data_IF_480713021739
#
_entry.id   IF_480713021739
#
_cell.length_a   1.000
_cell.length_b   1.000
_cell.length_c   1.000
_cell.angle_alpha   90.00
_cell.angle_beta   90.00
_cell.angle_gamma   90.00
#
_symmetry.space_group_name_H-M   'P 1'
#
loop_
_entity.id
_entity.type
_entity.pdbx_description
1 polymer ?
#
# COMPACT_ATOMS: atom_id res chain seq x y z
N UNK A 1 7.38 5.95 27.35
CA UNK A 1 6.54 5.54 26.45
C UNK A 1 4.84 5.18 27.07
N UNK A 2 4.94 3.70 27.57
CA UNK A 2 3.64 3.43 27.91
C UNK A 2 3.03 4.21 28.78
N UNK A 3 3.97 4.14 30.14
CA UNK A 3 3.47 5.31 31.26
C UNK A 3 3.28 7.00 30.19
N UNK A 4 3.40 7.04 29.56
CA UNK A 4 3.15 8.40 28.82
C UNK A 4 2.01 8.25 28.28
N UNK A 5 0.83 7.07 27.49
CA UNK A 5 -0.09 7.21 26.90
C UNK A 5 -1.05 6.46 28.28
N UNK A 6 -0.75 5.76 29.09
CA UNK A 6 -1.40 5.56 29.84
C UNK A 6 -0.54 5.31 31.19
N UNK A 7 -1.11 6.83 32.16
CA UNK A 7 -0.07 7.11 33.20
C UNK A 7 -0.31 6.18 34.47
N UNK A 8 -1.44 5.63 34.23
CA UNK A 8 -2.51 5.05 35.40
C UNK A 8 -1.83 3.91 35.28
N UNK A 9 -1.18 3.01 34.42
CA UNK A 9 -0.47 1.75 34.64
C UNK A 9 0.35 1.52 35.35
N UNK A 10 0.58 0.97 36.34
CA UNK A 10 1.51 0.35 37.62
C UNK A 10 2.14 -0.50 36.52
N UNK A 11 3.98 -0.41 36.45
CA UNK A 11 4.52 -1.55 35.86
C UNK A 11 4.36 -2.69 36.73
N UNK A 12 5.30 -3.74 35.71
CA UNK A 12 4.83 -5.23 36.56
C UNK A 12 3.62 -6.12 36.84
N UNK A 13 2.46 -5.18 36.05
CA UNK A 13 1.22 -5.72 36.45
C UNK A 13 0.83 -6.26 35.22
N UNK A 14 -0.01 -7.01 35.21
CA UNK A 14 -0.51 -8.30 34.22
C UNK A 14 -0.94 -7.27 33.31
N UNK A 15 -2.09 -5.77 33.74
CA UNK A 15 -2.91 -4.91 32.61
C UNK A 15 -1.81 -4.39 32.21
N UNK A 16 -0.42 -3.44 32.74
CA UNK A 16 0.61 -3.02 32.15
C UNK A 16 1.41 -3.83 30.81
N UNK A 17 1.67 -5.84 31.31
CA UNK A 17 2.14 -6.65 30.01
C UNK A 17 1.31 -6.47 29.21
N UNK A 18 -0.03 -6.80 29.34
CA UNK A 18 -1.18 -7.09 27.93
C UNK A 18 -0.74 -5.52 26.98
N UNK A 19 -0.97 -4.63 27.98
CA UNK A 19 -0.64 -3.14 27.44
C UNK A 19 0.55 -3.07 26.38
N UNK A 20 1.40 -3.26 27.13
CA UNK A 20 3.41 -2.98 26.22
C UNK A 20 3.19 -4.20 24.95
N UNK A 21 2.51 -5.21 25.49
CA UNK A 21 2.74 -6.48 24.04
C UNK A 21 1.99 -5.57 23.15
N UNK A 22 0.29 -4.92 22.82
CA UNK A 22 -0.28 -4.46 21.59
C UNK A 22 0.62 -3.52 21.53
N UNK A 23 0.81 -2.55 22.40
CA UNK A 23 1.97 -1.22 21.66
C UNK A 23 3.12 -1.77 20.89
N UNK A 24 3.94 -2.83 21.62
CA UNK A 24 4.91 -3.11 21.11
C UNK A 24 4.94 -4.06 19.58
N UNK A 25 3.81 -4.73 19.55
CA UNK A 25 3.07 -5.51 18.22
C UNK A 25 2.42 -4.75 17.13
N UNK A 26 1.79 -3.24 17.69
CA UNK A 26 1.30 -2.13 16.72
C UNK A 26 3.07 -1.75 16.40
N UNK A 27 3.98 -1.12 17.26
CA UNK A 27 5.41 -0.66 16.90
C UNK A 27 5.68 -1.39 15.71
N UNK A 28 5.77 -2.89 15.87
CA UNK A 28 6.51 -4.14 15.10
C UNK A 28 5.82 -3.98 13.77
N UNK A 29 4.84 -4.08 13.70
CA UNK A 29 3.77 -3.61 12.17
C UNK A 29 3.87 -2.48 11.31
N UNK A 30 4.24 -1.18 12.63
CA UNK A 30 4.59 0.17 11.81
C UNK A 30 5.68 -0.15 11.31
N UNK A 31 6.57 -0.33 11.62
CA UNK A 31 8.04 -0.64 11.43
C UNK A 31 8.01 -1.37 9.85
N UNK A 32 7.02 -2.47 10.04
CA UNK A 32 6.82 -3.32 8.64
C UNK A 32 6.71 -2.58 7.28
N UNK A 33 4.88 -1.67 7.74
CA UNK A 33 4.54 -1.42 6.77
C UNK A 33 5.25 -0.14 6.11
N UNK A 34 6.13 0.82 7.25
CA UNK A 34 7.18 1.35 6.93
C UNK A 34 8.47 0.98 5.87
N UNK A 35 8.87 -0.16 5.99
CA UNK A 35 9.79 -0.91 5.20
C UNK A 35 8.96 -1.23 3.92
N UNK A 36 8.04 -1.83 3.79
CA UNK A 36 7.46 -1.53 2.63
C UNK A 36 7.29 -0.70 1.37
N UNK A 37 7.38 0.92 2.22
CA UNK A 37 6.39 1.86 1.81
C UNK A 37 7.99 2.13 1.09
N UNK A 38 9.23 2.53 1.99
CA UNK A 38 10.22 2.35 1.55
C UNK A 38 11.21 2.34 0.32
N UNK A 39 10.66 0.77 0.59
CA UNK A 39 10.53 -0.22 -0.77
C UNK A 39 10.57 -0.21 -1.91
N UNK A 40 8.90 -0.05 -2.05
CA UNK A 40 8.14 -0.30 -2.95
C UNK A 40 7.21 1.03 -3.04
N UNK A 41 7.16 1.65 -2.37
CA UNK A 41 6.32 3.42 -2.63
C UNK A 41 5.31 3.37 -1.77
N UNK A 42 4.19 4.86 -1.34
CA UNK A 42 3.21 4.20 -0.64
C UNK A 42 2.06 4.15 -1.32
N UNK A 43 2.06 3.75 -2.48
CA UNK A 43 0.52 2.84 -2.99
C UNK A 43 0.53 1.53 -2.22
N UNK A 44 1.73 0.60 -2.01
CA UNK A 44 1.99 -0.56 -1.38
C UNK A 44 0.78 -1.17 -0.69
N UNK A 45 0.95 0.35 0.15
CA UNK A 45 -0.14 -0.19 1.73
C UNK A 45 -1.73 -0.34 0.85
N UNK A 46 -1.87 0.00 -0.16
CA UNK A 46 -3.43 -0.07 -0.86
C UNK A 46 -3.64 -1.57 -1.43
N UNK A 47 -2.06 -2.43 -1.67
CA UNK A 47 -1.96 -3.48 -2.11
C UNK A 47 -1.78 -4.65 -2.10
N UNK A 48 -1.49 -4.72 -0.48
CA UNK A 48 -1.80 -5.58 0.84
C UNK A 48 -2.97 -6.16 0.47
N UNK A 49 -2.37 -7.47 0.75
CA UNK A 49 -4.07 -8.16 0.74
C UNK A 49 -4.44 -7.93 2.09
N UNK A 50 -6.12 -8.09 1.91
CA UNK A 50 -7.35 -7.53 2.77
C UNK A 50 -7.69 -8.96 3.12
N UNK A 51 -7.89 -9.21 4.40
CA UNK A 51 -8.82 -10.36 4.78
C UNK A 51 -10.27 -10.11 4.13
N UNK A 52 -10.89 -9.49 3.32
CA UNK A 52 -12.07 -9.71 2.30
C UNK A 52 -11.62 -10.17 1.61
N UNK A 53 -11.52 -11.31 1.12
CA UNK A 53 -11.84 -11.73 0.17
C UNK A 53 -11.11 -12.96 -0.59
N UNK A 54 -9.78 -12.94 -0.05
CA UNK A 54 -8.96 -13.45 -0.98
C UNK A 54 -8.29 -15.18 0.05
N UNK A 55 -7.89 -16.11 -0.67
CA UNK A 55 -7.82 -17.35 -0.15
C UNK A 55 -6.27 -17.37 0.38
N UNK A 56 -5.65 -16.33 0.27
CA UNK A 56 -3.91 -16.02 0.34
C UNK A 56 -4.45 -14.96 1.70
N UNK A 57 -5.15 -15.04 2.43
CA UNK A 57 -4.81 -14.15 3.83
C UNK A 57 -3.40 -13.71 4.52
N UNK A 58 -2.73 -12.64 3.92
CA UNK A 58 -2.03 -11.93 4.82
C UNK A 58 -2.57 -11.60 6.26
N UNK A 59 -2.75 -12.07 6.81
CA UNK A 59 -3.07 -11.19 8.18
C UNK A 59 -2.15 -10.43 9.11
N UNK A 60 -2.86 -9.23 9.28
CA UNK A 60 -1.87 -8.60 10.33
C UNK A 60 -0.53 -9.26 11.14
N UNK A 61 -1.45 -10.78 11.23
CA UNK A 61 -0.67 -11.86 12.66
C UNK A 61 0.45 -12.52 11.40
N UNK A 62 0.64 -12.26 10.00
CA UNK A 62 1.52 -12.88 9.12
C UNK A 62 2.68 -12.24 9.26
N UNK A 63 2.18 -10.79 8.90
CA UNK A 63 3.21 -9.85 9.38
C UNK A 63 3.62 -9.23 10.46
N UNK A 64 3.04 -9.51 11.30
CA UNK A 64 3.30 -9.66 12.63
C UNK A 64 4.09 -10.41 12.97
N UNK A 65 4.19 -12.09 12.96
CA UNK A 65 4.92 -13.11 13.66
C UNK A 65 6.03 -13.12 12.95
N UNK A 66 6.42 -12.93 11.74
CA UNK A 66 7.83 -13.47 11.20
C UNK A 66 8.84 -12.76 11.80
N UNK A 67 9.94 -13.50 12.47
CA UNK A 67 11.36 -12.57 12.74
C UNK A 67 11.78 -11.95 11.70
N UNK A 68 12.14 -10.33 12.59
CA UNK A 68 12.64 -9.29 11.44
C UNK A 68 13.35 -9.90 10.43
N UNK A 69 14.35 -11.08 10.74
CA UNK A 69 15.46 -11.14 9.73
C UNK A 69 14.93 -11.85 8.58
N UNK A 70 13.69 -12.78 8.73
CA UNK A 70 12.93 -13.69 7.98
C UNK A 70 12.18 -12.50 7.15
N UNK A 71 11.43 -11.46 7.75
CA UNK A 71 11.07 -10.19 6.89
C UNK A 71 11.89 -9.30 5.96
N UNK A 72 13.09 -9.22 6.51
CA UNK A 72 13.72 -8.60 5.96
C UNK A 72 14.73 -9.19 4.47
N UNK A 73 14.71 -10.57 4.62
CA UNK A 73 14.61 -11.82 3.50
C UNK A 73 13.65 -11.58 2.34
N UNK A 74 12.69 -11.64 2.90
CA UNK A 74 11.09 -11.44 2.40
C UNK A 74 10.89 -10.64 1.53
N UNK A 75 11.79 -9.30 2.01
CA UNK A 75 11.58 -7.87 1.30
C UNK A 75 12.49 -7.86 -0.23
N UNK A 76 13.62 -8.93 0.68
CA UNK A 76 15.06 -8.29 -0.02
C UNK A 76 14.20 -9.07 -1.69
N UNK A 77 14.27 -10.39 -1.31
CA UNK A 77 13.48 -11.53 -2.53
C UNK A 77 12.63 -11.09 -3.36
N UNK A 78 11.48 -10.10 -2.67
CA UNK A 78 10.81 -9.47 -3.24
C UNK A 78 10.50 -8.23 -4.26
N UNK A 79 11.78 -7.87 -3.69
CA UNK A 79 12.13 -6.40 -4.54
C UNK A 79 13.59 -6.91 -5.33
N UNK A 80 13.88 -7.72 -5.40
CA UNK A 80 14.57 -8.60 -6.34
C UNK A 80 14.06 -9.29 -8.08
N UNK A 81 12.93 -9.51 -7.45
CA UNK A 81 12.29 -10.69 -8.69
C UNK A 81 11.14 -9.59 -9.11
N UNK A 82 10.50 -9.06 -8.45
CA UNK A 82 9.34 -8.18 -8.56
C UNK A 82 8.86 -6.71 -8.40
N UNK A 83 10.26 -6.06 -7.34
CA UNK A 83 10.13 -4.39 -7.17
C UNK A 83 9.89 -3.57 -8.18
N UNK A 84 10.35 -3.90 -9.38
CA UNK A 84 10.25 -2.62 -10.69
C UNK A 84 8.45 -2.78 -11.15
N UNK A 85 7.97 -4.13 -10.89
CA UNK A 85 6.72 -4.45 -10.96
C UNK A 85 5.72 -3.79 -9.98
N UNK A 86 6.16 -4.19 -9.05
CA UNK A 86 5.22 -3.46 -7.28
C UNK A 86 5.50 -2.01 -7.51
N UNK A 87 6.58 -1.27 -7.35
CA UNK A 87 6.79 0.47 -7.60
C UNK A 87 5.81 0.60 -8.73
N UNK A 88 5.79 0.21 -10.21
CA UNK A 88 4.88 0.66 -10.96
C UNK A 88 3.48 0.48 -10.54
N UNK A 89 2.99 -0.35 -10.25
CA UNK A 89 1.73 -0.57 -9.38
C UNK A 89 1.28 0.18 -8.06
N UNK A 90 2.35 0.45 -6.82
CA UNK A 90 2.44 1.48 -6.40
C UNK A 90 2.38 2.75 -6.76
N UNK A 91 2.98 3.02 -7.65
CA UNK A 91 2.78 4.39 -8.59
C UNK A 91 1.15 4.60 -9.04
N UNK A 92 0.88 4.05 -9.25
CA UNK A 92 0.00 3.90 -10.00
C UNK A 92 -1.97 4.09 -8.96
N UNK A 93 -1.03 3.09 -7.97
CA UNK A 93 -2.34 3.87 -6.81
C UNK A 93 -2.31 4.46 -5.64
N UNK A 94 -0.93 5.14 -5.64
CA UNK A 94 -0.51 5.31 -4.46
C UNK A 94 -1.37 7.28 -4.47
N UNK A 95 -2.19 7.83 -5.37
CA UNK A 95 -3.43 8.81 -5.33
C UNK A 95 -4.35 8.35 -4.76
N UNK A 96 -5.28 6.74 -4.92
CA UNK A 96 -5.91 6.70 -4.51
C UNK A 96 -5.80 6.21 -3.12
N UNK A 97 -5.06 5.91 -2.92
CA UNK A 97 -4.41 5.48 -1.08
C UNK A 97 -4.53 6.63 -0.48
N UNK A 98 -3.32 7.75 -0.76
CA UNK A 98 -3.40 8.87 -0.65
C UNK A 98 -4.62 9.60 -0.21
N UNK A 99 -5.78 9.63 -1.13
CA UNK A 99 -6.90 10.43 -1.21
C UNK A 99 -7.66 9.72 0.27
N UNK A 100 -8.03 8.47 0.25
CA UNK A 100 -8.35 7.70 1.23
C UNK A 100 -7.83 7.95 2.79
N UNK A 101 -5.90 8.23 2.93
CA UNK A 101 -5.93 8.29 3.92
C UNK A 101 -5.82 9.97 4.70
N UNK A 102 -5.60 10.92 3.77
CA UNK A 102 -5.43 12.30 3.81
C UNK A 102 -6.78 13.08 3.54
N UNK A 103 -7.84 12.29 3.09
CA UNK A 103 -8.66 13.27 3.12
C UNK A 103 -8.37 14.44 1.89
N UNK A 104 -9.15 14.45 0.43
CA UNK A 104 -8.98 15.17 -0.68
C UNK A 104 -9.63 14.09 -1.61
N UNK A 105 -10.19 15.18 -2.50
CA UNK A 105 -10.70 15.20 -4.07
C UNK A 105 -9.97 15.02 -5.43
N UNK A 106 -9.32 14.04 -5.46
CA UNK A 106 -7.88 13.96 -6.18
C UNK A 106 -8.33 13.23 -7.34
N UNK A 107 -9.32 12.32 -7.48
CA UNK A 107 -9.58 11.69 -9.01
C UNK A 107 -10.91 12.58 -9.53
N UNK A 108 -9.71 13.13 -10.06
CA UNK A 108 -10.65 14.16 -10.89
C UNK A 108 -11.39 13.39 -12.24
N UNK A 109 -11.07 12.05 -12.34
CA UNK A 109 -11.62 11.52 -13.32
C UNK A 109 -12.19 9.91 -12.69
N UNK A 110 -13.10 9.53 -13.02
CA UNK A 110 -13.43 7.95 -12.52
C UNK A 110 -12.14 6.94 -12.86
N UNK A 111 -11.34 5.62 -11.96
CA UNK A 111 -10.41 5.24 -12.76
C UNK A 111 -11.19 4.09 -13.44
N UNK A 112 -10.29 3.80 -14.84
CA UNK A 112 -11.12 2.76 -15.72
C UNK A 112 -11.28 1.43 -14.74
N UNK A 113 -11.14 0.79 -13.70
CA UNK A 113 -11.02 0.09 -13.19
C UNK A 113 -12.52 -0.02 -12.60
N UNK A 114 -13.21 0.97 -11.98
CA UNK A 114 -14.41 0.91 -11.65
C UNK A 114 -15.68 0.66 -12.87
N UNK A 115 -15.68 0.86 -14.20
CA UNK A 115 -16.15 0.25 -15.42
C UNK A 115 -15.72 -0.72 -15.69
N UNK A 116 -14.99 -1.84 -15.12
CA UNK A 116 -14.56 -2.91 -15.83
C UNK A 116 -14.89 -4.02 -15.08
N UNK A 117 -15.91 -5.13 -15.59
CA UNK A 117 -16.37 -5.99 -14.73
C UNK A 117 -15.37 -7.10 -14.48
N UNK A 118 -15.78 -7.46 -12.82
CA UNK A 118 -14.35 -8.44 -12.66
C UNK A 118 -14.37 -9.71 -13.37
N UNK A 119 -14.74 -10.26 -14.18
CA UNK A 119 -14.69 -11.25 -14.94
C UNK A 119 -13.12 -11.13 -15.61
N UNK A 120 -13.49 -9.74 -16.23
CA UNK A 120 -12.43 -9.03 -17.41
C UNK A 120 -11.19 -8.70 -16.65
N UNK A 121 -11.18 -8.51 -15.38
CA UNK A 121 -9.61 -8.50 -14.39
C UNK A 121 -9.45 -9.34 -14.34
N UNK A 122 -10.55 -11.01 -13.96
CA UNK A 122 -9.63 -12.11 -13.42
C UNK A 122 -9.02 -12.65 -14.39
N UNK A 123 -9.21 -12.34 -16.11
CA UNK A 123 -8.74 -12.97 -17.26
C UNK A 123 -7.64 -12.61 -17.27
N UNK A 124 -6.83 -11.30 -17.07
CA UNK A 124 -5.18 -10.14 -16.82
C UNK A 124 -4.48 -11.07 -16.23
N UNK A 125 -3.50 -11.45 -16.71
CA UNK A 125 -2.12 -11.94 -15.75
C UNK A 125 -1.49 -11.12 -15.00
N UNK A 126 -1.22 -11.58 -13.48
CA UNK A 126 -0.76 -11.51 -12.61
C UNK A 126 0.37 -10.07 -13.02
N UNK A 127 0.35 -8.87 -12.48
CA UNK A 127 1.20 -7.90 -12.61
C UNK A 127 1.24 -7.34 -14.61
N UNK A 128 0.44 -7.78 -14.74
CA UNK A 128 0.03 -7.37 -16.73
C UNK A 128 0.17 -6.07 -16.68
N UNK A 129 0.62 -5.03 -18.25
CA UNK A 129 0.57 -3.68 -18.25
C UNK A 129 -0.97 -3.48 -18.51
N UNK A 130 -1.75 -4.33 -18.69
CA UNK A 130 -3.23 -4.10 -18.86
C UNK A 130 -3.74 -3.80 -17.47
N UNK A 131 -3.47 -4.51 -16.34
CA UNK A 131 -4.19 -4.37 -14.93
C UNK A 131 -3.59 -2.80 -14.75
N UNK A 132 -2.17 -2.40 -14.81
CA UNK A 132 -1.53 -1.24 -14.44
C UNK A 132 -2.11 0.07 -14.67
N UNK A 133 -2.63 -0.30 -15.98
CA UNK A 133 -3.77 1.04 -16.92
C UNK A 133 -4.60 0.74 -16.49
N UNK A 134 -5.55 0.01 -15.99
CA UNK A 134 -6.71 -0.24 -15.23
C UNK A 134 -6.81 1.24 -13.70
N UNK A 135 -5.54 1.19 -13.25
CA UNK A 135 -5.33 2.00 -11.94
C UNK A 135 -4.86 3.18 -12.34
N UNK A 136 -4.66 3.70 -13.82
CA UNK A 136 -4.10 4.80 -13.75
C UNK A 136 -5.30 5.80 -14.20
N UNK A 137 -5.67 6.62 -13.70
CA UNK A 137 -6.72 7.51 -14.38
C UNK A 137 -6.20 7.95 -16.06
N UNK A 138 -7.17 8.17 -17.04
CA UNK A 138 -7.06 8.25 -18.12
C UNK A 138 -6.42 10.12 -18.18
N UNK A 139 -5.37 10.04 -18.85
CA UNK A 139 -5.24 11.82 -19.29
C UNK A 139 -6.28 12.69 -19.65
N UNK A 140 -6.48 13.59 -18.68
CA UNK A 140 -7.86 14.36 -19.08
C UNK A 140 -7.49 15.14 -20.70
N UNK A 141 -8.14 15.38 -21.38
CA UNK A 141 -7.93 16.08 -22.46
C UNK A 141 -7.59 17.21 -22.54
N UNK A 142 -7.45 17.78 -21.44
CA UNK A 142 -6.95 19.25 -20.96
C UNK A 142 -5.58 19.10 -20.72
N UNK A 143 -4.89 18.23 -20.48
CA UNK A 143 -3.50 18.04 -20.25
C UNK A 143 -2.73 17.91 -21.63
N UNK A 144 -3.16 17.27 -22.57
CA UNK A 144 -3.14 17.61 -24.34
C UNK A 144 -2.93 18.51 -24.95
N UNK A 145 -3.77 19.67 -24.55
CA UNK A 145 -3.66 20.59 -25.19
C UNK A 145 -2.46 21.86 -24.37
N UNK A 146 -2.41 21.27 -23.35
CA UNK A 146 -0.75 22.05 -22.73
C UNK A 146 0.92 21.55 -23.47
N UNK A 147 0.70 20.07 -23.91
CA UNK A 147 1.82 19.51 -24.40
C UNK A 147 1.77 20.55 -25.50
N UNK A 148 0.80 20.32 -26.80
CA UNK A 148 1.08 20.81 -27.62
C UNK A 148 1.25 22.28 -28.44
N UNK A 149 1.43 23.28 -27.20
CA UNK A 149 1.69 24.27 -27.20
C UNK A 149 3.16 24.48 -26.40
N UNK A 150 3.92 23.89 -26.01
CA UNK A 150 5.24 23.91 -25.52
C UNK A 150 5.97 23.84 -26.81
N UNK A 151 5.78 22.79 -27.77
CA UNK A 151 6.71 22.30 -29.07
C UNK A 151 6.10 22.70 -30.37
N UNK A 152 5.50 23.99 -30.12
CA UNK A 152 5.23 25.58 -30.76
C UNK A 152 6.37 26.29 -30.87
N UNK A 153 7.17 26.14 -29.84
CA UNK A 153 8.24 27.66 -29.56
C UNK A 153 9.61 27.71 -29.96
N UNK A 154 9.68 26.88 -30.59
CA UNK A 154 11.44 26.51 -31.15
C UNK A 154 11.38 26.91 -32.68
#
# INVERSE_FOLDING_TARGET
>A
MIQEIHPDLQPKTAAYQTKYRSVSELRKLGKRLHALKTTFGYGILGLLPSTLGSDICISDNMIQSLPEEIFNKFVHVLNHHQGEMLRSFSNAVEPIVKSVFYGGMSLRSPLPIENVQQQQILEQPKGSVELLDLLRPEPTQQGLLYRQNDEMQD
#
